data_IF_061489451787
#
_entry.id   IF_061489451787
#
_cell.length_a   1.000
_cell.length_b   1.000
_cell.length_c   1.000
_cell.angle_alpha   90.00
_cell.angle_beta   90.00
_cell.angle_gamma   90.00
#
_symmetry.space_group_name_H-M   'P 1'
#
loop_
_entity.id
_entity.type
_entity.pdbx_description
1 polymer ?
#
# COMPACT_ATOMS: atom_id res chain seq x y z
N UNK A 1 -6.89 20.43 11.30
CA UNK A 1 -5.83 21.11 10.56
C UNK A 1 -4.57 20.18 10.68
N UNK A 2 -4.05 19.05 10.72
CA UNK A 2 -2.89 18.55 10.98
C UNK A 2 -1.61 18.99 9.65
N UNK A 3 -0.64 19.33 10.57
CA UNK A 3 0.23 19.55 9.94
C UNK A 3 1.17 18.51 9.13
N UNK A 4 2.10 18.96 7.82
CA UNK A 4 2.85 17.71 7.43
C UNK A 4 3.89 17.65 8.23
N UNK A 5 4.52 16.13 7.70
CA UNK A 5 5.44 15.13 8.20
C UNK A 5 6.75 16.08 7.66
N UNK A 6 6.96 17.08 6.50
CA UNK A 6 7.74 17.62 6.31
C UNK A 6 7.12 19.10 5.79
N UNK A 7 7.61 19.71 6.40
CA UNK A 7 7.00 21.03 6.33
C UNK A 7 8.03 22.19 5.26
N UNK A 8 7.20 22.63 4.35
CA UNK A 8 8.05 24.00 3.40
C UNK A 8 8.83 23.18 2.12
N UNK A 9 8.45 21.90 2.05
CA UNK A 9 9.30 21.35 0.81
C UNK A 9 9.28 22.19 -0.42
N UNK A 10 10.36 22.43 -1.13
CA UNK A 10 9.69 23.01 -2.61
C UNK A 10 10.59 22.02 -3.70
N UNK A 11 10.15 21.30 -4.29
CA UNK A 11 10.31 20.91 -5.61
C UNK A 11 11.58 21.74 -6.62
N UNK A 12 12.30 23.07 -6.53
CA UNK A 12 12.55 23.64 -7.10
C UNK A 12 14.12 23.76 -6.61
N UNK A 13 13.96 23.72 -5.32
CA UNK A 13 15.54 24.13 -4.43
C UNK A 13 15.59 23.04 -3.56
N UNK A 14 14.86 21.54 -2.70
CA UNK A 14 15.23 21.35 -2.38
C UNK A 14 15.46 19.65 -2.81
N UNK A 15 16.99 19.45 -2.96
CA UNK A 15 17.23 18.08 -3.66
C UNK A 15 16.68 16.86 -3.08
N UNK A 16 15.71 16.52 -1.93
CA UNK A 16 15.31 15.57 -1.00
C UNK A 16 13.78 15.57 -1.48
N UNK A 17 13.17 16.56 -2.27
CA UNK A 17 11.65 16.81 -2.32
C UNK A 17 11.02 15.57 -2.08
N UNK A 18 11.32 14.69 -3.41
CA UNK A 18 10.58 13.15 -4.03
C UNK A 18 10.48 12.62 -2.36
N UNK A 19 11.54 12.38 -1.62
CA UNK A 19 11.31 11.55 -0.30
C UNK A 19 10.76 12.05 0.16
N UNK A 20 10.38 13.54 0.61
CA UNK A 20 9.97 14.21 1.67
C UNK A 20 8.21 14.35 1.51
N UNK A 21 8.30 14.33 -0.14
CA UNK A 21 6.91 14.23 -0.43
C UNK A 21 5.86 13.15 -0.70
N UNK A 22 7.05 11.95 -0.27
CA UNK A 22 6.83 10.81 -0.49
C UNK A 22 6.14 10.23 0.99
N UNK A 23 6.71 10.86 2.34
CA UNK A 23 6.26 10.50 3.73
C UNK A 23 4.86 11.88 4.10
N UNK A 24 5.01 12.44 3.19
CA UNK A 24 3.76 13.45 3.31
C UNK A 24 2.66 12.85 2.36
N UNK A 25 2.81 12.33 1.78
CA UNK A 25 1.59 11.82 0.77
C UNK A 25 1.10 10.86 1.46
N UNK A 26 2.11 9.45 1.78
CA UNK A 26 1.40 8.29 2.69
C UNK A 26 1.32 8.65 4.25
N UNK A 27 1.65 10.31 4.83
CA UNK A 27 0.66 10.66 5.89
C UNK A 27 -0.63 10.93 5.34
N UNK A 28 -0.83 12.09 4.40
CA UNK A 28 -2.07 12.49 4.26
C UNK A 28 -3.09 11.28 3.55
N UNK A 29 -2.84 10.67 3.45
CA UNK A 29 -3.36 9.49 2.85
C UNK A 29 -3.95 8.06 4.31
N UNK A 30 -3.75 8.72 5.36
CA UNK A 30 -3.54 7.60 6.61
C UNK A 30 -3.22 6.58 6.75
N UNK A 31 -1.85 6.47 5.97
CA UNK A 31 -0.92 5.06 5.60
C UNK A 31 0.45 5.13 6.05
N UNK A 32 0.82 6.26 7.13
CA UNK A 32 1.80 5.96 7.45
C UNK A 32 2.39 5.07 8.10
N UNK A 33 1.94 4.92 9.71
CA UNK A 33 2.01 3.66 10.01
C UNK A 33 1.75 1.79 9.08
N UNK A 34 1.23 2.12 8.12
CA UNK A 34 1.18 1.05 7.20
C UNK A 34 2.47 1.17 6.45
N UNK A 35 2.88 1.78 5.64
CA UNK A 35 3.77 1.77 4.78
C UNK A 35 5.41 1.95 5.76
N UNK A 36 5.63 1.82 7.20
CA UNK A 36 6.35 2.08 7.96
C UNK A 36 7.24 0.35 8.36
N UNK A 37 6.25 -0.98 9.04
CA UNK A 37 6.42 -2.11 8.88
C UNK A 37 6.96 -2.52 7.45
N UNK A 38 6.31 -2.19 6.48
CA UNK A 38 7.27 -2.39 5.08
C UNK A 38 8.47 -2.00 4.73
N UNK A 39 8.87 -0.75 5.22
CA UNK A 39 10.27 -0.06 4.65
C UNK A 39 11.15 -1.02 5.80
N UNK A 40 10.70 -0.56 6.44
CA UNK A 40 11.28 -1.17 7.80
C UNK A 40 11.64 -3.22 7.51
N UNK A 41 11.17 -3.93 6.76
CA UNK A 41 11.14 -5.02 6.45
C UNK A 41 11.72 -5.24 4.87
N UNK A 42 12.27 -3.95 4.74
CA UNK A 42 12.76 -4.07 2.57
C UNK A 42 11.84 -4.60 2.15
N UNK A 43 10.35 -4.33 2.09
CA UNK A 43 9.35 -5.06 1.25
C UNK A 43 8.84 -3.42 0.98
N UNK A 44 8.71 -3.53 -0.20
CA UNK A 44 7.89 -2.19 -1.43
C UNK A 44 6.92 -2.00 -0.85
N UNK A 45 6.34 -0.88 -0.92
CA UNK A 45 5.24 0.23 -0.75
C UNK A 45 4.75 1.26 -1.64
N UNK A 46 3.26 0.85 -1.91
CA UNK A 46 2.99 1.74 -3.49
C UNK A 46 1.77 2.00 -3.04
N UNK A 47 1.13 3.26 -3.45
CA UNK A 47 0.15 3.91 -3.26
C UNK A 47 -0.04 4.83 -4.22
N UNK A 48 -0.99 4.84 -5.18
CA UNK A 48 -1.52 6.28 -6.14
C UNK A 48 -0.05 6.98 -6.43
N UNK A 49 0.31 5.87 -7.30
CA UNK A 49 1.83 6.11 -8.00
C UNK A 49 3.02 6.82 -7.23
N UNK A 50 2.70 6.87 -6.11
CA UNK A 50 3.38 6.79 -4.78
C UNK A 50 4.32 5.70 -4.13
N UNK A 51 5.69 5.68 -4.27
CA UNK A 51 6.40 4.73 -4.15
C UNK A 51 7.28 4.23 -3.36
N UNK A 52 7.71 3.18 -2.71
CA UNK A 52 9.00 2.98 -2.49
C UNK A 52 9.28 1.46 -2.42
N UNK A 53 10.23 1.21 -3.39
CA UNK A 53 10.92 0.04 -3.58
C UNK A 53 12.21 -0.62 -3.33
N UNK A 54 12.03 -1.82 -3.02
CA UNK A 54 13.53 -2.28 -2.97
C UNK A 54 13.88 -3.13 -3.56
N UNK A 55 15.05 -3.67 -4.55
CA UNK A 55 15.82 -4.38 -5.34
C UNK A 55 15.38 -5.85 -4.89
N UNK A 56 14.65 -6.40 -5.96
CA UNK A 56 14.66 -7.87 -6.21
C UNK A 56 15.33 -8.34 -8.01
N UNK A 57 16.37 -8.82 -7.29
CA UNK A 57 16.77 -9.76 -8.33
C UNK A 57 16.49 -10.68 -8.53
N UNK A 58 15.28 -11.17 -8.38
CA UNK A 58 15.01 -12.58 -8.42
C UNK A 58 13.35 -12.28 -9.84
N UNK A 59 13.34 -10.78 -10.07
CA UNK A 59 11.70 -10.41 -10.73
C UNK A 59 12.33 -10.88 -12.01
N UNK A 60 11.62 -11.48 -12.81
CA UNK A 60 11.89 -11.02 -14.31
C UNK A 60 11.63 -9.85 -14.68
N UNK A 61 11.17 -8.90 -14.13
CA UNK A 61 11.36 -7.37 -14.62
C UNK A 61 12.37 -6.91 -14.83
N UNK A 62 13.77 -6.39 -15.56
CA UNK A 62 14.71 -6.23 -14.92
C UNK A 62 15.06 -4.44 -14.26
N UNK A 63 13.46 -3.55 -14.30
CA UNK A 63 13.11 -2.62 -13.91
C UNK A 63 13.53 -2.70 -11.52
N UNK A 64 12.97 -3.53 -11.68
CA UNK A 64 13.20 -4.11 -9.98
C UNK A 64 14.65 -4.28 -9.88
N UNK A 65 16.03 -4.57 -10.92
CA UNK A 65 17.20 -4.75 -10.70
C UNK A 65 17.78 -3.79 -10.52
N UNK A 66 17.74 -3.31 -9.22
CA UNK A 66 18.81 -1.93 -8.83
C UNK A 66 19.72 -2.25 -7.55
N UNK A 67 20.52 -0.75 -6.99
CA UNK A 67 21.20 -1.23 -5.90
C UNK A 67 20.52 0.00 -5.31
N UNK A 68 20.12 0.04 -3.95
CA UNK A 68 19.74 1.40 -3.27
C UNK A 68 17.99 1.04 -3.04
N UNK A 69 17.09 2.04 -2.79
CA UNK A 69 16.12 2.20 -2.59
C UNK A 69 15.75 3.18 -3.76
N UNK A 70 14.57 2.81 -4.34
CA UNK A 70 13.41 3.28 -5.23
C UNK A 70 12.62 4.09 -4.73
N UNK A 71 12.29 5.70 -4.89
CA UNK A 71 11.53 6.09 -4.38
C UNK A 71 10.39 7.12 -5.09
N UNK A 72 9.45 6.91 -5.56
CA UNK A 72 8.73 7.82 -6.76
C UNK A 72 7.51 8.51 -6.20
N UNK A 73 7.16 9.49 -7.09
CA UNK A 73 6.04 10.66 -6.32
C UNK A 73 5.75 10.62 -7.87
N UNK A 74 4.66 10.45 -8.29
CA UNK A 74 4.17 10.74 -9.70
C UNK A 74 5.07 10.37 -10.99
N UNK A 75 5.50 11.30 -11.83
CA UNK A 75 6.48 11.09 -12.72
C UNK A 75 7.90 11.19 -12.66
N UNK A 76 8.21 11.10 -10.57
CA UNK A 76 9.24 11.66 -10.63
C UNK A 76 9.98 10.65 -9.76
N UNK A 77 11.26 10.35 -10.28
CA UNK A 77 11.92 9.28 -9.27
C UNK A 77 13.25 9.53 -8.72
N UNK A 78 13.57 8.72 -7.21
CA UNK A 78 15.10 9.06 -6.79
C UNK A 78 15.44 7.91 -6.05
N UNK A 79 16.85 7.40 -6.45
CA UNK A 79 17.26 6.37 -6.13
C UNK A 79 18.30 6.95 -4.93
N UNK A 80 18.17 5.89 -3.56
CA UNK A 80 18.59 6.22 -2.51
C UNK A 80 19.47 5.09 -1.97
N UNK A 81 20.55 5.33 -1.08
CA UNK A 81 21.06 4.28 -0.18
C UNK A 81 19.79 4.04 0.99
N UNK A 82 20.06 2.78 1.20
CA UNK A 82 19.02 2.48 2.26
C UNK A 82 19.48 3.55 3.85
N UNK A 83 20.82 4.00 3.81
CA UNK A 83 21.34 4.20 5.36
C UNK A 83 20.25 5.89 4.90
N UNK A 84 20.47 6.51 3.89
CA UNK A 84 19.81 7.71 3.63
C UNK A 84 18.14 7.45 3.52
N UNK A 85 17.61 6.33 3.00
CA UNK A 85 15.98 5.98 3.26
C UNK A 85 15.89 6.39 4.96
N UNK A 86 16.63 5.61 6.08
CA UNK A 86 16.59 5.01 7.28
C UNK A 86 16.72 6.39 7.97
N UNK A 87 17.59 7.59 7.37
CA UNK A 87 17.41 8.89 7.98
C UNK A 87 16.00 9.33 8.02
N UNK A 88 15.90 9.66 6.63
CA UNK A 88 14.27 10.21 6.33
C UNK A 88 13.41 9.73 6.88
N UNK A 89 12.98 8.17 7.58
CA UNK A 89 12.05 7.76 8.06
C UNK A 89 12.27 7.34 9.36
N UNK A 90 13.50 7.74 10.20
CA UNK A 90 13.80 8.21 11.60
C UNK A 90 12.76 9.71 11.87
N UNK A 91 13.40 10.01 10.73
CA UNK A 91 12.79 11.92 10.92
C UNK A 91 11.39 11.60 10.82
N UNK A 92 10.88 11.29 9.84
CA UNK A 92 9.51 11.04 9.55
C UNK A 92 8.80 10.49 10.86
N UNK A 93 9.40 9.59 11.71
CA UNK A 93 8.82 9.03 12.68
C UNK A 93 8.29 10.06 13.82
N UNK A 94 9.88 10.70 14.22
CA UNK A 94 9.88 11.67 15.14
C UNK A 94 8.89 12.91 14.54
N UNK A 95 8.80 13.57 13.66
CA UNK A 95 7.75 14.60 13.63
C UNK A 95 6.06 14.21 13.57
N UNK A 96 5.77 12.54 12.79
CA UNK A 96 4.60 12.02 12.96
C UNK A 96 4.78 11.92 14.24
N UNK A 97 4.88 11.34 15.62
CA UNK A 97 4.46 11.35 17.05
C UNK A 97 4.86 12.61 17.21
N UNK A 98 5.28 13.98 17.34
CA UNK A 98 5.03 15.24 17.47
C UNK A 98 3.61 15.87 17.16
N UNK A 99 3.11 14.94 16.05
CA UNK A 99 1.83 15.56 15.12
C UNK A 99 0.78 14.42 15.73
N UNK A 100 0.99 13.38 16.53
CA UNK A 100 0.00 12.06 16.83
C UNK A 100 0.46 11.73 18.01
N UNK A 101 0.71 12.60 18.96
CA UNK A 101 1.02 11.89 20.42
C UNK A 101 0.57 10.53 20.81
N UNK A 102 -1.06 10.30 20.58
CA UNK A 102 -1.62 9.47 20.89
C UNK A 102 -1.30 8.19 20.00
N UNK A 103 -0.24 7.43 18.77
CA UNK A 103 0.08 6.91 18.30
C UNK A 103 1.59 6.42 18.30
N UNK A 104 1.87 7.21 19.15
CA UNK A 104 3.43 6.87 20.05
C UNK A 104 3.67 5.46 20.36
N UNK A 105 2.67 4.87 21.18
CA UNK A 105 3.11 3.75 21.74
C UNK A 105 3.28 2.23 20.58
N UNK A 106 2.14 2.77 19.31
CA UNK A 106 1.87 1.73 18.36
C UNK A 106 2.94 1.89 17.27
N UNK A 107 3.58 3.46 17.20
CA UNK A 107 4.90 3.31 16.43
C UNK A 107 6.24 2.63 16.93
N UNK A 108 6.43 3.01 18.55
CA UNK A 108 7.30 2.40 18.83
C UNK A 108 7.21 0.60 19.14
N UNK A 109 6.10 0.25 19.45
CA UNK A 109 5.90 -1.23 18.94
C UNK A 109 6.17 -2.25 17.97
N UNK A 110 5.92 -0.78 16.41
CA UNK A 110 6.30 -1.78 15.10
C UNK A 110 7.90 -1.54 14.77
N UNK A 111 8.29 -0.51 15.70
CA UNK A 111 9.88 -0.49 15.53
C UNK A 111 10.71 -1.60 16.36
N UNK A 112 9.98 -1.79 17.47
CA UNK A 112 10.78 -3.05 18.50
C UNK A 112 10.30 -4.33 17.99
N UNK A 113 9.26 -4.53 16.75
CA UNK A 113 8.51 -5.69 16.31
C UNK A 113 9.71 -6.02 15.04
N UNK A 114 9.99 -4.85 14.39
CA UNK A 114 10.77 -4.98 13.35
C UNK A 114 12.38 -5.32 13.58
N UNK A 115 12.66 -4.67 14.76
CA UNK A 115 13.77 -4.92 15.37
C UNK A 115 13.85 -6.70 15.64
N UNK A 116 13.29 -6.94 16.08
CA UNK A 116 12.97 -8.15 16.58
C UNK A 116 13.25 -9.57 15.65
N UNK A 117 12.55 -8.83 14.64
CA UNK A 117 12.25 -9.52 13.06
C UNK A 117 13.85 -9.79 12.67
N UNK A 118 14.57 -8.33 12.50
CA UNK A 118 15.62 -8.31 11.80
C UNK A 118 17.00 -9.03 12.41
N UNK A 119 16.63 -9.48 13.78
CA UNK A 119 17.72 -10.59 14.49
C UNK A 119 17.29 -12.04 13.62
N UNK A 120 15.86 -12.48 13.66
CA UNK A 120 15.70 -13.69 13.08
C UNK A 120 15.45 -13.99 11.73
N UNK A 121 16.25 -13.19 10.92
CA UNK A 121 16.59 -13.12 9.46
C UNK A 121 17.88 -14.21 9.28
N UNK A 122 18.03 -15.17 10.13
CA UNK A 122 19.30 -15.85 9.44
C UNK A 122 18.17 -17.46 9.24
N UNK A 123 17.08 -17.68 9.54
CA UNK A 123 15.98 -18.58 9.36
C UNK A 123 14.79 -18.75 8.42
N UNK A 124 14.31 -19.16 8.13
CA UNK A 124 13.18 -18.83 6.89
C UNK A 124 12.11 -19.44 7.99
N UNK A 125 11.19 -18.23 7.48
CA UNK A 125 9.51 -18.82 8.05
C UNK A 125 9.13 -18.04 7.59
N UNK A 126 7.70 -18.32 6.49
CA UNK A 126 6.54 -17.08 6.06
C UNK A 126 5.96 -16.52 7.28
N UNK A 127 5.27 -15.95 6.64
CA UNK A 127 4.29 -14.70 7.15
C UNK A 127 3.21 -15.31 8.29
N UNK A 128 2.84 -15.45 9.45
CA UNK A 128 1.57 -15.61 10.10
C UNK A 128 0.61 -14.58 10.32
N UNK A 129 -0.51 -15.12 10.20
CA UNK A 129 -1.92 -13.98 10.23
C UNK A 129 -2.35 -13.40 11.60
N UNK A 130 -1.92 -12.49 11.45
CA UNK A 130 -2.18 -12.07 12.81
C UNK A 130 -3.84 -11.14 12.43
N UNK A 131 -4.79 -11.28 12.93
CA UNK A 131 -6.64 -10.89 12.66
C UNK A 131 -6.59 -9.62 13.69
N UNK A 132 -6.81 -8.55 12.86
CA UNK A 132 -6.84 -6.87 13.85
C UNK A 132 -8.26 -6.07 13.07
N UNK A 133 -8.78 -5.53 13.50
CA UNK A 133 -10.50 -4.59 13.61
C UNK A 133 -10.70 -3.81 12.77
N UNK A 134 -12.02 -3.87 12.43
CA UNK A 134 -12.86 -3.20 11.29
C UNK A 134 -12.82 -2.01 11.98
N UNK A 135 -12.93 -0.56 11.11
CA UNK A 135 -13.17 0.77 10.88
C UNK A 135 -13.92 1.11 9.89
N UNK A 136 -14.76 1.90 9.79
CA UNK A 136 -15.48 2.51 8.59
C UNK A 136 -15.00 3.88 8.30
N UNK A 137 -14.47 4.02 6.98
CA UNK A 137 -14.06 5.63 6.63
C UNK A 137 -15.16 5.66 5.51
N UNK A 138 -15.49 7.28 5.52
CA UNK A 138 -16.70 6.98 4.18
C UNK A 138 -15.79 8.31 3.63
N UNK A 139 -15.21 8.07 2.36
CA UNK A 139 -15.02 8.82 1.29
C UNK A 139 -15.69 8.72 -0.09
N UNK A 140 -16.35 9.68 -0.57
CA UNK A 140 -16.55 9.33 -2.26
C UNK A 140 -15.69 8.13 -2.69
N UNK A 141 -16.34 6.91 -3.39
CA UNK A 141 -15.04 5.89 -4.04
C UNK A 141 -14.95 6.61 -5.67
N UNK A 142 -13.92 5.72 -5.84
CA UNK A 142 -13.53 5.51 -7.75
C UNK A 142 -14.66 5.08 -8.36
N UNK A 143 -14.23 5.86 -10.03
CA UNK A 143 -15.12 6.17 -10.80
C UNK A 143 -15.11 4.60 -11.75
N UNK A 144 -15.97 4.29 -12.32
CA UNK A 144 -15.60 3.97 -13.65
C UNK A 144 -16.66 4.36 -15.22
N UNK A 145 -15.54 5.08 -16.46
CA UNK A 145 -16.39 5.67 -16.70
C UNK A 145 -16.81 6.99 -16.23
N UNK A 146 -17.81 7.18 -16.49
CA UNK A 146 -18.37 7.88 -15.34
C UNK A 146 -19.75 7.79 -14.03
N UNK A 147 -19.14 6.52 -13.42
CA UNK A 147 -20.02 5.96 -12.76
C UNK A 147 -19.46 5.76 -11.27
N UNK A 148 -20.15 6.28 -10.08
CA UNK A 148 -19.70 6.78 -8.83
C UNK A 148 -19.89 4.98 -8.61
N UNK A 149 -18.47 4.43 -7.68
CA UNK A 149 -18.72 3.31 -6.74
C UNK A 149 -18.69 3.42 -5.59
N UNK A 150 -19.46 2.86 -4.61
CA UNK A 150 -19.81 2.32 -3.48
C UNK A 150 -19.03 1.76 -2.71
N UNK A 151 -18.01 1.45 -2.05
CA UNK A 151 -17.24 0.51 -1.32
C UNK A 151 -18.43 -0.22 -0.20
N UNK A 152 -18.71 -1.77 -0.65
CA UNK A 152 -19.78 -2.22 0.04
C UNK A 152 -19.03 -3.49 0.69
N UNK A 153 -17.41 -3.97 0.37
CA UNK A 153 -16.71 -4.97 1.40
C UNK A 153 -15.43 -4.32 1.01
N UNK A 154 -14.83 -4.30 1.93
CA UNK A 154 -13.00 -4.00 1.98
C UNK A 154 -11.98 -5.16 3.11
N UNK A 155 -11.04 -5.63 2.55
CA UNK A 155 -10.09 -6.05 3.64
C UNK A 155 -8.84 -5.57 3.12
N UNK A 156 -9.17 -4.53 4.59
CA UNK A 156 -7.38 -3.74 4.37
C UNK A 156 -6.47 -4.60 3.85
N UNK A 157 -5.37 -3.90 3.12
CA UNK A 157 -4.00 -4.59 2.54
C UNK A 157 -4.28 -5.96 1.88
N UNK A 158 -5.89 -6.11 1.49
CA UNK A 158 -5.79 -7.24 0.41
C UNK A 158 -6.55 -7.12 -0.58
N UNK A 159 -7.84 -6.31 -0.19
CA UNK A 159 -9.06 -5.91 -1.53
C UNK A 159 -9.83 -4.91 -0.70
N UNK A 160 -10.45 -4.20 -2.43
CA UNK A 160 -11.94 -3.20 -1.86
C UNK A 160 -12.56 -3.87 -2.83
N UNK A 161 -13.97 -4.38 -2.86
CA UNK A 161 -15.05 -4.48 -3.37
C UNK A 161 -16.10 -3.32 -3.72
N UNK A 162 -16.60 -2.74 -4.82
CA UNK A 162 -16.70 -2.01 -5.20
C UNK A 162 -18.37 -2.42 -5.56
N UNK A 163 -19.44 -1.78 -5.89
CA UNK A 163 -20.89 -1.23 -6.10
C UNK A 163 -20.56 -0.60 -6.93
N UNK A 164 -21.12 -0.52 -8.24
CA UNK A 164 -22.05 0.07 -9.32
C UNK A 164 -23.96 0.57 -8.87
N UNK A 165 -23.75 1.52 -9.93
CA UNK A 165 -25.06 2.49 -9.83
C UNK A 165 -25.90 1.24 -10.30
N UNK A 166 -25.34 0.26 -11.13
CA UNK A 166 -26.20 -0.99 -11.78
C UNK A 166 -26.13 -2.07 -11.19
N UNK A 167 -25.67 -2.01 -9.57
CA UNK A 167 -25.15 -3.37 -9.13
C UNK A 167 -24.32 -4.39 -9.45
N UNK A 168 -23.72 -3.93 -10.44
CA UNK A 168 -22.58 -4.77 -10.97
C UNK A 168 -21.68 -4.01 -10.08
N UNK A 169 -20.96 -5.29 -9.52
CA UNK A 169 -19.77 -5.42 -8.63
C UNK A 169 -18.04 -5.86 -9.13
N UNK A 170 -17.11 -4.87 -8.61
CA UNK A 170 -16.22 -5.03 -8.75
C UNK A 170 -14.87 -4.98 -7.47
N UNK A 171 -14.04 -6.35 -8.02
CA UNK A 171 -13.03 -6.48 -6.70
C UNK A 171 -11.88 -6.05 -7.12
N UNK A 172 -11.17 -4.71 -6.34
CA UNK A 172 -9.75 -4.08 -6.69
C UNK A 172 -9.02 -4.93 -5.54
N UNK A 173 -8.39 -6.08 -5.87
CA UNK A 173 -7.23 -6.06 -5.25
C UNK A 173 -5.87 -5.51 -5.32
N UNK A 174 -5.23 -5.78 -4.73
CA UNK A 174 -3.84 -5.41 -4.25
C UNK A 174 -2.88 -6.43 -4.86
N UNK A 175 -2.39 -6.05 -5.72
CA UNK A 175 -1.01 -7.48 -6.13
C UNK A 175 0.35 -6.58 -6.38
N UNK A 176 1.32 -8.14 -5.87
CA UNK A 176 2.54 -7.38 -6.06
C UNK A 176 3.67 -7.73 -4.63
N UNK A 177 4.68 -7.91 -4.74
CA UNK A 177 5.87 -8.41 -3.62
C UNK A 177 6.57 -6.73 -3.22
N UNK A 178 7.37 -6.63 -4.25
CA UNK A 178 8.30 -5.61 -4.55
C UNK A 178 7.49 -4.14 -5.41
N UNK A 179 6.82 -4.13 -6.03
CA UNK A 179 5.72 -3.40 -6.53
C UNK A 179 4.30 -3.27 -6.49
N UNK A 180 3.25 -3.02 -5.11
CA UNK A 180 2.01 -2.50 -5.34
C UNK A 180 1.34 -2.25 -6.22
N UNK A 181 0.65 -2.95 -6.84
CA UNK A 181 -0.75 -3.17 -8.03
C UNK A 181 -1.63 -2.96 -7.98
N UNK A 182 -2.53 -2.61 -8.56
CA UNK A 182 -4.03 -3.32 -7.95
C UNK A 182 -4.88 -3.74 -9.54
N UNK A 183 -5.22 -4.59 -9.37
CA UNK A 183 -6.31 -5.36 -10.60
C UNK A 183 -7.33 -5.13 -10.63
N UNK A 184 -8.42 -4.77 -10.94
CA UNK A 184 -9.57 -4.41 -10.59
C UNK A 184 -10.55 -5.39 -11.63
N UNK A 185 -11.30 -6.38 -10.24
CA UNK A 185 -11.73 -7.67 -11.60
C UNK A 185 -13.26 -7.46 -11.49
N UNK A 186 -14.11 -7.17 -12.42
CA UNK A 186 -15.39 -7.17 -12.30
C UNK A 186 -16.21 -8.60 -11.99
N UNK A 187 -17.02 -8.69 -11.46
CA UNK A 187 -17.44 -9.90 -10.41
C UNK A 187 -18.53 -10.32 -11.80
N UNK A 188 -18.71 -11.61 -11.88
CA UNK A 188 -19.75 -12.17 -12.44
C UNK A 188 -21.10 -11.85 -11.22
N UNK A 189 -22.22 -12.32 -12.02
CA UNK A 189 -23.53 -12.44 -11.62
C UNK A 189 -23.21 -13.37 -10.10
N UNK A 190 -22.61 -15.03 -10.65
CA UNK A 190 -22.42 -15.69 -9.68
C UNK A 190 -21.67 -15.73 -8.51
N UNK A 191 -20.49 -14.80 -8.72
CA UNK A 191 -19.50 -14.42 -7.55
C UNK A 191 -20.03 -13.18 -6.94
N UNK A 192 -20.76 -12.19 -7.34
CA UNK A 192 -21.51 -11.14 -7.06
C UNK A 192 -22.27 -11.57 -5.64
N UNK A 193 -23.63 -12.41 -6.16
CA UNK A 193 -24.39 -13.19 -5.06
C UNK A 193 -23.46 -14.13 -4.18
N UNK A 194 -22.74 -15.10 -4.56
CA UNK A 194 -21.71 -15.44 -3.17
C UNK A 194 -20.90 -14.44 -2.37
N UNK A 195 -20.30 -13.40 -3.11
CA UNK A 195 -19.64 -12.09 -1.70
C UNK A 195 -20.53 -11.72 -1.25
N UNK A 196 -21.97 -11.72 -1.21
CA UNK A 196 -23.33 -11.51 -0.88
C UNK A 196 -23.40 -12.39 0.56
N UNK A 197 -23.60 -13.68 0.08
CA UNK A 197 -24.13 -14.79 1.09
C UNK A 197 -22.69 -15.46 2.10
N UNK A 198 -21.85 -15.00 1.38
CA UNK A 198 -20.55 -15.87 1.99
C UNK A 198 -19.32 -14.88 2.39
N UNK A 199 -19.15 -14.20 3.74
CA UNK A 199 -18.13 -13.37 4.06
C UNK A 199 -16.40 -13.79 3.80
N UNK A 200 -16.43 -14.99 3.61
CA UNK A 200 -15.38 -15.57 3.16
C UNK A 200 -14.56 -15.55 1.77
N UNK A 201 -15.58 -15.96 0.57
CA UNK A 201 -15.42 -16.17 -0.31
C UNK A 201 -14.34 -14.93 -1.01
N UNK A 202 -14.95 -13.78 -0.61
CA UNK A 202 -13.57 -12.54 -0.97
C UNK A 202 -12.99 -12.49 -0.76
N UNK A 203 -12.19 -12.84 0.24
CA UNK A 203 -10.84 -13.00 1.25
C UNK A 203 -10.47 -14.45 -0.19
N UNK A 204 -10.77 -15.77 -0.27
CA UNK A 204 -10.34 -16.81 -1.16
C UNK A 204 -9.87 -16.15 -2.33
N UNK A 205 -11.39 -15.65 -3.09
CA UNK A 205 -10.71 -15.14 -4.83
C UNK A 205 -9.81 -13.98 -4.51
N UNK A 206 -9.49 -13.35 -3.67
CA UNK A 206 -8.34 -12.12 -3.60
C UNK A 206 -6.96 -12.98 -3.29
N UNK A 207 -7.13 -13.59 -2.23
CA UNK A 207 -6.24 -14.86 -2.71
C UNK A 207 -5.80 -15.44 -3.75
N UNK A 208 -6.50 -15.84 -4.19
CA UNK A 208 -6.42 -16.56 -5.66
C UNK A 208 -5.34 -15.69 -7.17
N UNK A 209 -6.12 -14.40 -6.66
CA UNK A 209 -5.87 -13.12 -8.00
C UNK A 209 -4.80 -12.93 -7.18
N UNK A 210 -4.05 -13.10 -5.95
CA UNK A 210 -2.84 -12.29 -5.37
C UNK A 210 -1.52 -13.96 -6.24
N UNK A 211 -2.05 -14.62 -6.35
CA UNK A 211 -0.98 -15.47 -5.73
C UNK A 211 -0.79 -16.02 -7.73
N UNK A 212 -1.65 -15.70 -8.43
CA UNK A 212 -1.65 -15.70 -10.01
C UNK A 212 -2.04 -14.91 -10.66
N UNK A 213 -1.75 -13.39 -10.82
CA UNK A 213 -2.18 -12.45 -10.94
C UNK A 213 -2.30 -11.83 -12.56
N UNK A 214 -1.73 -12.96 -13.30
CA UNK A 214 -1.88 -13.32 -14.94
C UNK A 214 -3.11 -13.58 -15.28
N UNK A 215 -3.28 -14.61 -14.58
CA UNK A 215 -4.73 -15.23 -15.09
C UNK A 215 -5.88 -14.32 -14.79
N UNK A 216 -5.83 -13.21 -14.40
CA UNK A 216 -6.63 -12.38 -14.22
C UNK A 216 -6.45 -11.12 -14.79
N UNK A 217 -5.34 -11.21 -15.06
CA UNK A 217 -4.64 -9.65 -15.94
C UNK A 217 -5.73 -8.73 -17.08
N UNK A 218 -6.05 -9.78 -18.17
CA UNK A 218 -6.95 -10.12 -18.94
C UNK A 218 -8.54 -9.39 -18.89
N UNK A 219 -9.36 -9.76 -17.41
CA UNK A 219 -10.33 -8.90 -17.05
C UNK A 219 -10.13 -7.81 -15.86
N UNK A 220 -8.87 -7.63 -15.74
CA UNK A 220 -8.74 -6.04 -15.33
C UNK A 220 -9.27 -4.96 -15.84
N UNK A 221 -10.02 -4.15 -15.10
CA UNK A 221 -10.31 -2.82 -16.03
C UNK A 221 -9.80 -1.93 -15.21
N UNK A 222 -9.66 -0.37 -16.34
CA UNK A 222 -9.24 0.82 -15.56
C UNK A 222 -10.33 1.54 -14.85
N UNK A 223 -10.02 1.89 -13.25
CA UNK A 223 -10.85 2.40 -12.33
C UNK A 223 -10.42 4.10 -12.75
N UNK A 224 -11.19 5.01 -13.24
CA UNK A 224 -10.80 6.33 -12.87
C UNK A 224 -11.30 6.71 -11.18
N UNK A 225 -10.14 8.24 -11.43
CA UNK A 225 -10.60 8.90 -9.72
C UNK A 225 -11.10 10.18 -10.07
#
# INVERSE_FOLDING_TARGET
MGGDIFEKVDSRTDPDWIVKEFFNSIYFQGRFLWALPLILERKGCGVNEDYCFFPDDSDPSPEYHFSGVKVGLMDSEKLLTEEDLSKFLHEACDKYVLLHPEDKSQLEGIMEEASLRGHSIRSDKGPEVVKEPSFRLTTSGPFFGDMVLTVVAQKRFSYTCYRDEHDAFILSVLCGRAGMYELNIPLSVEDAQRAQADGEFLDDLAESVRANPQDYSTRSIALKR
#
